data_IF_377304919183
#
_entry.id   IF_377304919183
#
_cell.length_a   1.000
_cell.length_b   1.000
_cell.length_c   1.000
_cell.angle_alpha   90.00
_cell.angle_beta   90.00
_cell.angle_gamma   90.00
#
_symmetry.space_group_name_H-M   'P 1'
#
loop_
_entity.id
_entity.type
_entity.pdbx_description
1 polymer ?
#
# COMPACT_ATOMS: atom_id res chain seq x y z
N UNK A 1 -18.26 -12.80 3.64
CA UNK A 1 -19.03 -11.35 4.35
C UNK A 1 -18.50 -9.95 3.61
N UNK A 2 -19.58 -9.52 3.39
CA UNK A 2 -19.88 -8.76 2.13
C UNK A 2 -19.23 -7.15 2.91
N UNK A 3 -18.36 -6.60 1.58
CA UNK A 3 -17.38 -5.17 2.95
C UNK A 3 -17.33 -4.25 1.22
N UNK A 4 -17.04 -3.18 1.61
CA UNK A 4 -17.31 -1.67 1.01
C UNK A 4 -16.35 -1.95 -0.15
N UNK A 5 -16.52 -1.47 -1.12
CA UNK A 5 -15.94 -1.64 -3.41
C UNK A 5 -15.17 0.06 -2.65
N UNK A 6 -13.92 -0.38 -3.25
CA UNK A 6 -13.21 0.81 -3.58
C UNK A 6 -13.23 1.21 -4.44
N UNK A 7 -13.18 2.70 -4.80
CA UNK A 7 -13.54 3.42 -6.07
C UNK A 7 -12.39 4.04 -5.83
N UNK A 8 -12.08 4.96 -6.74
CA UNK A 8 -11.44 5.45 -7.56
C UNK A 8 -11.28 6.75 -6.82
N UNK A 9 -9.75 7.31 -6.32
CA UNK A 9 -9.49 8.46 -5.33
C UNK A 9 -9.70 8.12 -4.04
N UNK A 10 -10.32 6.51 -3.12
CA UNK A 10 -9.78 6.10 -2.55
C UNK A 10 -8.27 5.71 -1.88
N UNK A 11 -7.97 5.61 -0.92
CA UNK A 11 -6.64 5.92 0.05
C UNK A 11 -6.00 4.15 0.33
N UNK A 12 -4.64 3.96 -0.23
CA UNK A 12 -4.80 3.17 0.64
C UNK A 12 -2.99 3.73 1.32
N UNK A 13 -3.38 3.62 2.91
CA UNK A 13 -3.04 3.70 4.32
C UNK A 13 -1.80 2.71 4.51
N UNK A 14 -0.13 3.10 4.44
CA UNK A 14 0.86 1.94 4.68
C UNK A 14 0.75 2.53 6.40
N UNK A 15 1.29 1.37 6.86
CA UNK A 15 1.79 1.10 8.59
C UNK A 15 2.97 1.90 8.54
N UNK A 16 3.71 2.69 9.44
CA UNK A 16 5.46 2.92 9.23
C UNK A 16 5.42 2.29 9.52
N UNK A 17 5.40 1.16 10.27
CA UNK A 17 6.22 0.18 10.48
C UNK A 17 6.71 -0.78 10.04
N UNK A 18 7.32 -1.28 9.23
CA UNK A 18 8.29 -2.19 7.99
C UNK A 18 9.28 -2.99 8.22
N UNK A 19 8.86 -4.21 9.75
CA UNK A 19 9.91 -5.00 10.17
C UNK A 19 10.44 -4.24 11.48
N UNK A 20 12.13 -3.99 11.06
CA UNK A 20 12.63 -3.22 12.31
C UNK A 20 13.13 -1.66 11.80
N UNK A 21 12.14 -1.30 10.10
CA UNK A 21 12.21 0.11 9.87
C UNK A 21 11.31 1.01 9.87
N UNK A 22 11.56 2.06 10.65
CA UNK A 22 10.64 3.37 10.45
C UNK A 22 10.45 3.67 9.41
N UNK A 23 9.37 3.71 8.49
CA UNK A 23 8.80 4.35 7.01
C UNK A 23 7.94 5.75 7.30
N UNK A 24 8.22 6.41 7.02
CA UNK A 24 7.51 8.00 6.70
C UNK A 24 6.87 7.72 5.60
N UNK A 25 5.63 6.93 5.96
CA UNK A 25 4.59 6.70 5.26
C UNK A 25 3.81 7.75 4.50
N UNK A 26 2.82 7.85 3.40
CA UNK A 26 2.22 8.80 2.72
C UNK A 26 1.21 7.45 2.08
N UNK A 27 0.04 8.46 2.46
CA UNK A 27 -1.58 7.56 2.07
C UNK A 27 -0.85 7.29 0.08
N UNK A 28 -1.14 6.31 -0.33
CA UNK A 28 -1.58 6.14 -1.76
C UNK A 28 -2.52 6.21 -2.15
N UNK A 29 -2.97 6.91 -3.59
CA UNK A 29 -4.00 7.09 -4.19
C UNK A 29 -4.34 5.96 -4.82
N UNK A 30 -5.76 5.14 -4.85
CA UNK A 30 -6.18 4.20 -6.02
C UNK A 30 -7.02 5.06 -6.67
N UNK A 31 -6.75 4.32 -8.15
CA UNK A 31 -7.65 4.83 -9.27
C UNK A 31 -7.91 3.05 -9.68
N UNK A 32 -9.61 3.41 -9.72
CA UNK A 32 -10.19 2.11 -9.78
C UNK A 32 -10.44 2.43 -12.11
N UNK A 33 -9.94 1.15 -12.30
CA UNK A 33 -10.07 0.69 -13.89
C UNK A 33 -11.52 -0.08 -14.38
N UNK A 34 -12.23 -0.08 -13.36
CA UNK A 34 -13.63 -1.20 -13.25
C UNK A 34 -14.59 -0.12 -14.22
N UNK A 35 -15.10 -1.07 -15.71
CA UNK A 35 -16.18 -0.76 -16.23
C UNK A 35 -17.25 0.07 -15.66
N UNK A 36 -17.92 -0.49 -13.93
CA UNK A 36 -18.99 -0.39 -12.81
C UNK A 36 -18.45 1.43 -12.02
N UNK A 37 -19.71 1.91 -12.26
CA UNK A 37 -19.08 3.37 -11.44
C UNK A 37 -19.77 3.65 -10.22
N UNK A 38 -19.49 3.71 -9.11
CA UNK A 38 -20.44 4.21 -7.80
C UNK A 38 -20.09 5.26 -7.46
N UNK A 39 -20.94 6.25 -7.18
CA UNK A 39 -20.92 7.22 -7.16
C UNK A 39 -20.07 8.51 -8.37
N UNK A 40 -20.76 8.15 -9.60
CA UNK A 40 -19.76 8.61 -10.33
C UNK A 40 -17.93 8.51 -10.59
N UNK A 41 -17.98 7.71 -9.60
CA UNK A 41 -16.61 7.41 -9.56
C UNK A 41 -16.20 5.72 -10.04
N UNK A 42 -14.66 5.10 -11.01
CA UNK A 42 -14.67 4.11 -11.19
C UNK A 42 -14.48 2.99 -9.84
N UNK A 43 -15.06 1.88 -9.98
CA UNK A 43 -14.67 0.48 -8.75
C UNK A 43 -13.48 0.50 -8.89
N UNK A 44 -12.45 0.13 -8.35
CA UNK A 44 -10.87 -0.58 -8.18
C UNK A 44 -11.51 -1.94 -8.48
N UNK A 45 -10.24 -2.58 -9.16
CA UNK A 45 -10.79 -4.20 -9.40
C UNK A 45 -8.87 -4.61 -9.28
N UNK A 46 -8.85 -6.24 -9.31
CA UNK A 46 -7.97 -6.69 -9.19
C UNK A 46 -6.70 -6.41 -10.18
N UNK A 47 -5.66 -5.85 -10.06
CA UNK A 47 -4.34 -5.53 -10.44
C UNK A 47 -4.30 -3.93 -10.62
N UNK A 48 -5.22 -3.50 -9.80
CA UNK A 48 -5.06 -1.54 -10.11
C UNK A 48 -4.40 -1.28 -8.54
N UNK A 49 -4.13 -2.34 -7.43
CA UNK A 49 -3.90 -2.01 -6.05
C UNK A 49 -1.81 -1.80 -6.51
N UNK A 50 -1.52 -2.78 -7.99
CA UNK A 50 -0.15 -2.62 -8.40
C UNK A 50 0.27 -1.21 -8.81
N UNK A 51 -0.80 -0.51 -9.27
CA UNK A 51 -0.68 0.77 -9.58
C UNK A 51 0.01 2.03 -8.84
N UNK A 52 -0.38 1.54 -7.39
CA UNK A 52 -0.53 2.05 -5.75
C UNK A 52 1.08 1.96 -5.61
N UNK A 53 2.06 3.21 -6.02
CA UNK A 53 3.63 3.36 -5.83
C UNK A 53 3.53 5.02 -4.63
N UNK A 54 4.15 4.58 -3.50
CA UNK A 54 4.44 5.62 -3.04
C UNK A 54 5.88 6.04 -2.68
N UNK A 55 6.29 7.01 -3.41
CA UNK A 55 7.92 7.30 -3.97
C UNK A 55 8.54 8.22 -2.60
N UNK A 56 9.68 8.40 -2.53
CA UNK A 56 10.32 9.22 -1.64
C UNK A 56 10.29 8.85 -0.36
N UNK A 57 9.59 8.10 0.23
CA UNK A 57 9.63 7.71 1.33
C UNK A 57 11.03 7.30 2.60
N UNK A 58 10.66 8.23 3.44
CA UNK A 58 11.91 8.28 3.91
C UNK A 58 11.82 6.99 5.24
N UNK A 59 13.20 6.61 5.45
CA UNK A 59 13.34 5.02 6.43
C UNK A 59 14.17 5.22 7.41
N UNK A 60 14.36 4.88 8.34
CA UNK A 60 15.33 4.54 9.06
C UNK A 60 14.94 3.15 10.04
N UNK A 61 15.89 3.13 10.71
CA UNK A 61 16.30 2.21 12.00
C UNK A 61 16.71 2.44 13.09
N UNK A 62 16.34 1.78 14.07
CA UNK A 62 17.54 1.95 15.48
C UNK A 62 18.54 2.28 15.58
N UNK A 63 19.16 1.14 14.82
CA UNK A 63 20.91 1.99 14.14
C UNK A 63 20.97 2.58 12.90
N UNK A 64 20.30 2.81 12.45
CA UNK A 64 20.50 3.77 11.13
C UNK A 64 19.85 4.86 11.21
N UNK A 65 20.35 5.87 12.19
CA UNK A 65 19.78 7.15 12.20
C UNK A 65 19.73 8.11 11.16
N UNK A 66 20.63 8.18 10.05
CA UNK A 66 20.78 9.09 9.02
C UNK A 66 19.59 8.40 8.04
N UNK A 67 18.82 9.15 7.57
CA UNK A 67 17.41 8.79 6.71
C UNK A 67 17.77 8.46 5.67
N UNK A 68 17.34 6.92 5.48
CA UNK A 68 17.30 6.32 3.74
C UNK A 68 16.01 6.70 2.84
N UNK A 69 16.18 6.67 1.48
CA UNK A 69 14.84 6.35 0.76
C UNK A 69 14.39 5.42 -0.04
N UNK A 70 13.22 5.08 -0.08
CA UNK A 70 12.58 4.16 -1.30
C UNK A 70 11.39 4.61 -1.57
N UNK A 71 11.09 3.17 -1.94
CA UNK A 71 9.31 3.32 -2.31
C UNK A 71 8.73 2.42 -1.94
N UNK A 72 7.48 2.31 -1.78
CA UNK A 72 6.36 1.65 -1.20
C UNK A 72 5.87 1.15 -1.85
N UNK A 73 5.30 -0.49 -2.11
CA UNK A 73 4.76 -0.66 -2.94
C UNK A 73 3.72 -1.35 -2.24
N UNK A 74 2.33 -2.10 -2.82
CA UNK A 74 1.64 -3.55 -2.21
C UNK A 74 2.18 -4.84 -3.30
N UNK A 75 2.25 -5.35 -2.21
CA UNK A 75 3.04 -6.49 -2.72
C UNK A 75 1.45 -7.76 -2.81
N UNK A 76 1.04 -7.85 -2.38
CA UNK A 76 -0.33 -8.98 -2.27
C UNK A 76 -1.59 -8.37 -1.30
N UNK A 77 -2.72 -8.60 -2.07
CA UNK A 77 -3.61 -7.84 -1.15
C UNK A 77 -4.02 -9.11 -0.36
N UNK A 78 -4.98 -9.35 0.77
CA UNK A 78 -5.64 -10.81 1.81
C UNK A 78 -6.80 -10.98 0.66
N UNK A 79 -7.68 -12.30 0.69
CA UNK A 79 -8.54 -12.59 0.31
C UNK A 79 -9.46 -12.50 0.71
N UNK A 80 -9.42 -11.14 1.67
CA UNK A 80 -10.90 -10.71 1.84
C UNK A 80 -10.86 -9.49 1.08
N UNK A 81 -9.87 -8.57 0.61
CA UNK A 81 -9.58 -7.56 0.02
C UNK A 81 -9.92 -7.95 -1.67
N UNK A 82 -10.22 -8.97 -1.99
CA UNK A 82 -10.57 -8.83 -3.41
C UNK A 82 -12.25 -10.00 -3.46
N UNK A 83 -13.03 -9.07 -3.87
CA UNK A 83 -14.77 -10.28 -4.23
C UNK A 83 -14.06 -11.36 -4.87
N UNK A 84 -15.17 -12.13 -4.27
CA UNK A 84 -15.16 -13.54 -4.80
C UNK A 84 -16.40 -13.40 -6.61
N UNK A 85 -17.73 -12.69 -5.78
CA UNK A 85 -18.92 -12.83 -6.30
C UNK A 85 -18.89 -11.49 -7.37
N UNK A 86 -18.85 -9.90 -6.79
CA UNK A 86 -18.97 -8.93 -7.10
C UNK A 86 -17.84 -8.58 -8.31
N UNK A 87 -18.07 -8.75 -9.50
CA UNK A 87 -17.23 -8.09 -10.13
C UNK A 87 -17.31 -6.90 -11.37
N UNK A 88 -16.87 -6.34 -11.98
CA UNK A 88 -16.27 -4.90 -13.00
C UNK A 88 -15.52 -5.51 -14.61
N UNK A 89 -16.43 -5.65 -15.42
CA UNK A 89 -15.86 -5.80 -16.40
C UNK A 89 -15.18 -6.74 -16.62
N UNK A 90 -16.16 -7.91 -15.82
CA UNK A 90 -15.24 -8.83 -15.45
C UNK A 90 -13.68 -9.94 -14.47
N UNK A 91 -13.37 -8.42 -14.11
CA UNK A 91 -12.45 -8.44 -12.38
C UNK A 91 -13.37 -8.54 -11.23
N UNK A 92 -12.30 -9.55 -10.78
CA UNK A 92 -13.07 -9.22 -9.15
C UNK A 92 -13.06 -7.74 -8.69
N UNK A 93 -13.95 -7.06 -7.98
CA UNK A 93 -13.55 -5.63 -7.06
C UNK A 93 -13.00 -5.97 -5.95
N UNK A 94 -12.17 -4.87 -5.61
CA UNK A 94 -11.15 -4.56 -4.93
C UNK A 94 -12.28 -4.11 -3.50
N UNK A 95 -12.10 -4.88 -2.50
CA UNK A 95 -13.21 -4.15 -1.11
C UNK A 95 -11.97 -3.99 -0.09
N UNK A 96 -12.43 -3.18 0.92
CA UNK A 96 -11.47 -2.30 1.94
C UNK A 96 -10.90 -3.53 2.64
N UNK A 97 -11.40 -4.74 2.79
CA UNK A 97 -10.73 -5.81 3.56
C UNK A 97 -10.34 -5.54 5.29
N UNK A 98 -9.50 -6.38 5.30
CA UNK A 98 -8.56 -5.62 6.82
C UNK A 98 -7.27 -5.19 6.43
N UNK A 99 -6.28 -6.17 6.19
CA UNK A 99 -4.99 -5.61 6.21
C UNK A 99 -4.53 -6.02 4.61
N UNK A 100 -3.57 -5.43 4.02
CA UNK A 100 -2.64 -6.03 2.67
C UNK A 100 -1.60 -6.32 2.87
N UNK A 101 -0.78 -6.67 2.49
CA UNK A 101 0.86 -6.79 2.75
C UNK A 101 1.50 -5.58 1.84
N UNK A 102 2.45 -4.55 2.40
CA UNK A 102 3.12 -3.96 1.67
C UNK A 102 4.65 -3.77 1.92
N UNK A 103 5.36 -3.69 0.74
CA UNK A 103 7.05 -3.88 0.64
C UNK A 103 7.03 -2.86 0.22
N UNK A 104 8.20 -1.99 1.16
CA UNK A 104 9.28 -1.01 1.30
C UNK A 104 10.78 -1.16 0.06
N UNK A 105 10.37 -0.68 -1.09
CA UNK A 105 11.84 -0.86 -1.54
C UNK A 105 13.08 -0.27 -1.30
N UNK A 106 14.30 -0.17 -0.66
CA UNK A 106 15.32 0.85 -0.50
C UNK A 106 16.03 1.07 -1.92
N UNK A 107 15.71 2.45 -2.19
CA UNK A 107 16.38 2.93 -3.66
C UNK A 107 17.36 3.87 -3.25
N UNK A 108 17.90 3.89 -1.69
CA UNK A 108 19.06 4.97 -1.32
C UNK A 108 18.90 4.39 -0.09
N UNK A 109 20.16 3.67 0.79
CA UNK A 109 20.34 2.86 2.18
C UNK A 109 20.41 4.11 3.03
N UNK A 110 19.41 3.83 4.13
CA UNK A 110 19.75 4.44 5.69
C UNK A 110 21.02 4.27 6.07
N UNK A 111 21.86 5.22 7.18
CA UNK A 111 22.93 4.92 7.73
C UNK A 111 23.05 5.16 8.49
N UNK A 112 23.83 3.90 9.31
CA UNK A 112 24.72 4.17 11.27
C UNK A 112 25.30 5.12 10.94
N UNK A 113 25.58 6.12 11.78
CA UNK A 113 26.53 7.38 11.97
C UNK A 113 28.20 6.57 12.64
N UNK A 114 29.05 6.26 11.85
CA UNK A 114 30.42 5.55 12.44
C UNK A 114 31.30 7.00 12.19
N UNK A 115 32.51 6.75 12.61
CA UNK A 115 33.99 6.89 12.26
C UNK A 115 34.90 5.63 11.72
N UNK A 116 35.38 6.09 10.57
CA UNK A 116 35.81 7.36 9.80
C UNK A 116 34.51 7.16 8.72
N UNK A 117 33.70 6.12 8.71
CA UNK A 117 32.57 6.45 7.53
C UNK A 117 31.17 6.39 7.66
N UNK A 118 30.06 6.13 7.66
CA UNK A 118 28.96 5.74 7.73
C UNK A 118 28.84 4.57 7.44
N UNK A 119 28.52 3.30 8.30
CA UNK A 119 27.57 2.19 7.32
C UNK A 119 26.16 1.98 7.19
N UNK A 120 25.81 1.84 6.10
CA UNK A 120 25.00 1.56 5.27
C UNK A 120 24.35 0.31 5.68
N UNK A 121 22.79 0.68 5.18
CA UNK A 121 21.71 -0.42 5.57
C UNK A 121 21.87 -1.26 4.52
N UNK A 122 22.24 -2.66 4.86
CA UNK A 122 22.15 -3.95 3.36
C UNK A 122 20.96 -4.27 3.21
N UNK A 123 20.07 -4.04 4.07
CA UNK A 123 18.90 -4.36 3.75
C UNK A 123 17.79 -3.50 2.60
N UNK A 124 17.72 -4.42 1.26
CA UNK A 124 17.25 -3.71 0.29
C UNK A 124 15.70 -3.72 0.58
N UNK A 125 14.87 -4.44 1.04
CA UNK A 125 13.64 -4.84 1.13
C UNK A 125 13.06 -4.77 3.00
N UNK A 126 12.20 -4.18 2.72
CA UNK A 126 11.49 -4.13 4.14
C UNK A 126 9.87 -4.25 3.81
N UNK A 127 9.20 -5.22 4.51
CA UNK A 127 8.20 -6.30 4.93
C UNK A 127 7.33 -5.02 5.57
N UNK A 128 5.86 -5.16 5.05
CA UNK A 128 4.89 -4.20 6.21
C UNK A 128 3.61 -4.67 5.55
N UNK A 129 2.60 -3.60 6.15
CA UNK A 129 0.83 -3.87 6.37
C UNK A 129 0.37 -2.67 6.02
N UNK A 130 -0.55 -2.25 5.70
CA UNK A 130 -1.28 -1.38 5.34
C UNK A 130 -3.00 -1.50 5.26
N UNK A 131 -3.75 -0.49 5.22
CA UNK A 131 -5.30 -0.38 5.22
C UNK A 131 -5.77 -0.09 4.27
N UNK A 132 -6.75 -0.51 3.44
CA UNK A 132 -7.50 0.73 2.48
C UNK A 132 -8.41 1.41 3.00
N UNK A 133 -8.30 2.86 2.93
CA UNK A 133 -9.33 3.92 3.56
C UNK A 133 -10.27 4.08 2.02
N UNK A 134 -11.51 3.74 2.42
CA UNK A 134 -12.72 4.10 1.29
C UNK A 134 -13.38 5.32 1.86
N UNK A 135 -14.04 5.77 1.13
CA UNK A 135 -15.42 6.91 0.74
C UNK A 135 -16.62 6.40 0.82
N UNK A 136 -16.64 5.37 -0.08
CA UNK A 136 -17.49 4.69 -0.62
C UNK A 136 -18.15 3.97 0.57
N UNK A 137 -19.24 4.41 1.37
CA UNK A 137 -20.25 3.83 2.51
C UNK A 137 -21.19 3.36 2.19
N UNK A 138 -21.90 3.62 0.94
CA UNK A 138 -23.28 2.84 0.78
C UNK A 138 -23.49 1.47 -0.33
N UNK A 139 -22.24 0.95 -0.98
CA UNK A 139 -22.05 0.18 -1.73
C UNK A 139 -21.01 -1.20 -0.94
N UNK A 140 -21.55 -2.37 -1.08
CA UNK A 140 -20.74 -3.74 -0.17
C UNK A 140 -20.61 -4.81 -1.94
N UNK A 141 -19.66 -5.11 -1.77
CA UNK A 141 -19.44 -6.42 -2.70
C UNK A 141 -18.71 -7.77 -1.43
N UNK A 142 -19.16 -8.67 -2.28
CA UNK A 142 -19.25 -10.00 -1.79
C UNK A 142 -18.01 -10.99 -3.00
#
# INVERSE_FOLDING_TARGET
MADFILITGDKANFNPTFGIATVNVRPGDLIGTGKSKINQKLVCVDGDEKNVIVPGCLYKTAQHTIPGVGMIFIESLAGNQKAKKTKSGGKPVLLKGALFNAKFKVLAPAQQPSTPNPIPDTTLEYLGNGTFMTTNMKVKGT
#
